data_IF_827492745887
#
_entry.id   IF_827492745887
#
_cell.length_a   1.000
_cell.length_b   1.000
_cell.length_c   1.000
_cell.angle_alpha   90.00
_cell.angle_beta   90.00
_cell.angle_gamma   90.00
#
_symmetry.space_group_name_H-M   'P 1'
#
loop_
_entity.id
_entity.type
_entity.pdbx_description
1 polymer ?
#
# COMPACT_ATOMS: atom_id res chain seq x y z
N UNK A 1 9.27 13.64 22.41
CA UNK A 1 8.71 14.39 21.76
C UNK A 1 8.05 14.10 20.57
N UNK A 2 6.90 13.62 20.21
CA UNK A 2 6.03 13.80 18.74
C UNK A 2 6.19 14.35 17.68
N UNK A 3 7.31 14.00 17.16
CA UNK A 3 7.51 14.81 15.68
C UNK A 3 6.86 14.43 14.31
N UNK A 4 5.98 15.97 14.13
CA UNK A 4 5.40 16.00 13.12
C UNK A 4 6.20 14.87 11.65
N UNK A 5 5.44 13.96 10.88
CA UNK A 5 5.81 13.19 9.88
C UNK A 5 5.62 13.68 8.71
N UNK A 6 6.39 13.84 7.66
CA UNK A 6 6.24 14.40 6.21
C UNK A 6 6.48 13.07 5.58
N UNK A 7 5.36 13.20 4.41
CA UNK A 7 5.57 11.74 3.68
C UNK A 7 5.43 12.15 2.43
N UNK A 8 6.03 11.66 1.18
CA UNK A 8 6.12 12.10 -0.39
C UNK A 8 5.04 11.00 -0.64
N UNK A 9 3.73 11.56 -1.55
CA UNK A 9 3.07 10.49 -2.01
C UNK A 9 2.54 10.69 -3.13
N UNK A 10 1.08 10.38 -3.89
CA UNK A 10 0.58 10.68 -5.28
C UNK A 10 1.22 10.23 -6.28
N UNK A 11 1.46 8.48 -6.18
CA UNK A 11 1.61 7.73 -7.01
C UNK A 11 2.00 6.13 -6.65
N UNK A 12 1.50 5.49 -7.58
CA UNK A 12 1.40 4.27 -7.13
C UNK A 12 2.58 2.92 -7.89
N UNK A 13 4.13 3.72 -8.26
CA UNK A 13 4.56 2.86 -8.36
C UNK A 13 6.19 3.19 -8.03
N UNK A 14 6.88 2.55 -7.04
CA UNK A 14 8.44 3.15 -6.59
C UNK A 14 9.18 2.80 -7.75
N UNK A 15 9.43 4.02 -8.50
CA UNK A 15 10.85 4.03 -8.90
C UNK A 15 12.24 5.05 -8.09
N UNK A 16 13.54 4.63 -8.55
CA UNK A 16 14.53 5.08 -7.71
C UNK A 16 14.51 6.60 -7.55
N UNK A 17 14.03 7.23 -8.94
CA UNK A 17 13.52 8.69 -9.33
C UNK A 17 12.84 8.88 -7.94
N UNK A 18 11.91 8.58 -7.46
CA UNK A 18 10.98 9.05 -6.87
C UNK A 18 11.58 8.76 -5.34
N UNK A 19 11.93 8.03 -4.74
CA UNK A 19 13.20 7.70 -4.17
C UNK A 19 14.21 8.34 -3.54
N UNK A 20 14.66 8.64 -4.69
CA UNK A 20 16.06 9.58 -4.67
C UNK A 20 15.61 11.37 -4.20
N UNK A 21 14.46 11.24 -4.95
CA UNK A 21 13.45 12.76 -4.61
C UNK A 21 13.29 12.83 -3.44
N UNK A 22 12.55 11.94 -2.53
CA UNK A 22 12.22 12.00 -1.37
C UNK A 22 12.92 12.53 -0.63
N UNK A 23 14.10 11.72 -0.29
CA UNK A 23 15.76 11.98 0.68
C UNK A 23 16.00 13.66 -0.13
N UNK A 24 16.07 14.07 -1.14
CA UNK A 24 16.68 15.40 -1.01
C UNK A 24 15.87 16.21 -0.69
N UNK A 25 14.37 15.81 -0.41
CA UNK A 25 13.48 16.62 -0.38
C UNK A 25 13.52 16.49 1.54
N UNK A 26 14.58 15.70 2.12
CA UNK A 26 14.71 15.62 3.34
C UNK A 26 13.44 14.97 4.13
N UNK A 27 12.81 13.81 3.31
CA UNK A 27 11.65 13.51 3.63
C UNK A 27 11.80 11.97 3.64
N UNK A 28 11.45 11.07 5.04
CA UNK A 28 11.68 9.88 5.48
C UNK A 28 10.21 8.78 5.09
N UNK A 29 9.16 9.26 5.06
CA UNK A 29 8.17 8.70 4.20
C UNK A 29 7.95 8.60 2.99
N UNK A 30 7.18 7.68 2.67
CA UNK A 30 6.68 7.16 1.44
C UNK A 30 5.13 6.73 1.76
N UNK A 31 4.18 7.46 0.61
CA UNK A 31 2.69 6.75 1.05
C UNK A 31 2.37 6.57 -0.82
N UNK A 32 1.97 5.11 -1.13
CA UNK A 32 1.92 4.79 -2.33
C UNK A 32 0.12 4.84 -2.92
N UNK A 33 -0.68 4.97 -4.04
CA UNK A 33 -1.65 5.29 -3.74
C UNK A 33 -1.93 3.87 -5.04
N UNK A 34 -3.09 2.99 -4.23
CA UNK A 34 -3.03 1.73 -5.29
C UNK A 34 -2.13 1.05 -5.98
N UNK A 35 -1.49 0.82 -4.54
CA UNK A 35 0.17 0.43 -5.54
C UNK A 35 0.04 -0.60 -6.44
N UNK A 36 0.49 -0.70 -7.90
CA UNK A 36 0.13 -1.69 -8.60
C UNK A 36 0.98 -3.21 -8.15
N UNK A 37 0.55 -4.06 -7.05
CA UNK A 37 0.85 -5.15 -6.70
C UNK A 37 -0.30 -6.24 -7.85
N UNK A 38 0.49 -7.41 -7.50
CA UNK A 38 -0.23 -8.78 -8.22
C UNK A 38 -1.38 -9.36 -7.80
N UNK A 39 -2.46 -9.67 -7.89
CA UNK A 39 -3.97 -10.13 -7.65
C UNK A 39 -4.70 -9.14 -8.06
N UNK A 40 -5.84 -10.04 -8.70
CA UNK A 40 -7.50 -9.69 -8.93
C UNK A 40 -8.11 -9.52 -7.46
N UNK A 41 -7.91 -9.91 -6.56
CA UNK A 41 -9.09 -10.05 -5.36
C UNK A 41 -8.58 -9.39 -4.38
N UNK A 42 -7.29 -9.42 -4.00
CA UNK A 42 -6.69 -9.23 -2.61
C UNK A 42 -5.25 -8.81 -2.82
N UNK A 43 -4.24 -8.70 -1.93
CA UNK A 43 -3.12 -8.09 -2.29
C UNK A 43 -2.53 -9.62 -1.08
N UNK A 44 -1.26 -10.34 -1.36
CA UNK A 44 -0.59 -11.19 -1.03
C UNK A 44 0.36 -10.34 -0.05
N UNK A 45 0.86 -10.92 1.18
CA UNK A 45 1.48 -11.03 2.28
C UNK A 45 3.02 -10.74 1.56
N UNK A 46 3.66 -11.56 0.40
CA UNK A 46 4.92 -11.45 -0.04
C UNK A 46 5.12 -10.28 -0.77
N UNK A 47 3.92 -9.85 -1.83
CA UNK A 47 4.29 -8.75 -2.81
C UNK A 47 3.93 -7.28 -1.80
N UNK A 48 3.28 -7.39 -0.67
CA UNK A 48 3.33 -6.43 0.32
C UNK A 48 4.79 -5.99 1.44
N UNK A 49 5.29 -7.37 1.44
CA UNK A 49 6.27 -7.34 1.97
C UNK A 49 7.84 -6.82 1.22
N UNK A 50 7.46 -7.34 0.00
CA UNK A 50 8.50 -6.77 -0.84
C UNK A 50 8.23 -5.53 -1.55
N UNK A 51 7.28 -4.82 -1.38
CA UNK A 51 6.71 -3.64 -1.70
C UNK A 51 7.59 -2.73 -0.42
N UNK A 52 7.31 -3.07 0.55
CA UNK A 52 8.09 -2.36 1.89
C UNK A 52 9.47 -2.61 1.92
N UNK A 53 10.13 -3.34 1.34
CA UNK A 53 11.64 -3.96 1.93
C UNK A 53 12.27 -3.05 0.47
N UNK A 54 11.50 -3.14 -0.51
CA UNK A 54 12.31 -2.06 -1.78
C UNK A 54 12.11 -0.20 -1.11
N UNK A 55 11.47 -0.32 0.03
CA UNK A 55 11.22 1.10 0.22
C UNK A 55 12.61 1.27 1.43
N UNK A 56 12.42 0.60 1.97
CA UNK A 56 13.55 0.44 3.28
C UNK A 56 14.77 -0.18 2.67
N UNK A 57 14.87 -0.55 1.69
CA UNK A 57 16.45 -0.68 1.18
C UNK A 57 16.93 0.47 1.02
N UNK A 58 16.17 1.58 0.66
CA UNK A 58 16.35 2.99 0.10
C UNK A 58 16.36 3.78 1.36
N UNK A 59 16.57 2.91 2.61
CA UNK A 59 16.68 4.32 3.74
C UNK A 59 15.75 4.86 4.03
N UNK A 60 13.96 4.37 3.27
CA UNK A 60 12.99 5.42 4.04
C UNK A 60 11.86 4.41 4.33
N UNK A 61 11.04 4.96 4.66
CA UNK A 61 9.74 3.76 5.20
C UNK A 61 8.37 4.00 4.47
N UNK A 62 7.71 2.86 4.10
CA UNK A 62 6.59 2.75 3.76
C UNK A 62 5.67 3.75 4.52
N UNK A 63 4.65 4.56 5.17
CA UNK A 63 3.66 5.18 6.17
C UNK A 63 2.24 4.69 5.50
N UNK A 64 1.61 4.52 4.47
CA UNK A 64 0.74 4.28 3.75
C UNK A 64 0.32 3.64 2.73
N UNK A 65 -1.00 2.80 2.66
CA UNK A 65 -1.18 2.78 1.52
C UNK A 65 -3.16 3.41 1.08
N UNK A 66 -2.88 3.96 0.13
CA UNK A 66 -4.13 4.87 -0.27
C UNK A 66 -4.87 4.75 -1.91
N UNK A 67 -5.49 3.57 -2.42
CA UNK A 67 -6.58 3.09 -1.42
C UNK A 67 -6.02 1.31 -1.68
N UNK A 68 -6.84 0.71 -1.28
CA UNK A 68 -6.95 -0.62 -2.03
C UNK A 68 -7.79 -0.73 -3.44
N UNK A 69 -7.54 -0.72 -4.60
CA UNK A 69 -8.28 -1.40 -5.97
C UNK A 69 -10.06 -1.85 -5.92
N UNK A 70 -10.79 -0.86 -6.41
CA UNK A 70 -12.31 -0.70 -6.22
C UNK A 70 -12.77 -2.36 -6.36
N UNK A 71 -12.04 -3.06 -7.55
CA UNK A 71 -12.67 -4.57 -7.60
C UNK A 71 -12.68 -5.50 -6.50
N UNK A 72 -11.43 -5.06 -5.65
CA UNK A 72 -11.29 -5.80 -4.27
C UNK A 72 -12.82 -5.76 -3.52
N UNK A 73 -13.72 -4.73 -3.94
CA UNK A 73 -14.88 -4.87 -2.85
C UNK A 73 -15.82 -4.03 -3.47
N UNK A 74 -16.01 -3.74 -4.74
CA UNK A 74 -17.26 -2.99 -5.08
C UNK A 74 -18.76 -4.30 -4.74
N UNK A 75 -18.95 -5.29 -4.78
CA UNK A 75 -19.91 -5.82 -4.70
C UNK A 75 -20.42 -6.05 -3.37
N UNK A 76 -18.95 -5.82 -2.61
CA UNK A 76 -19.54 -5.49 -0.95
C UNK A 76 -20.05 -4.43 -0.68
N UNK A 77 -19.75 -3.09 -1.45
CA UNK A 77 -20.23 -1.79 -1.23
C UNK A 77 -21.57 -1.57 -2.03
N UNK A 78 -21.92 -2.35 -2.55
CA UNK A 78 -23.16 -2.28 -3.64
C UNK A 78 -24.21 -3.55 -3.33
N UNK A 79 -23.92 -4.15 -2.63
CA UNK A 79 -24.10 -5.48 -2.11
C UNK A 79 -24.69 -6.14 -3.16
N UNK A 80 -23.94 -6.94 -3.67
CA UNK A 80 -24.14 -7.40 -5.30
C UNK A 80 -23.68 -8.70 -5.03
N UNK A 81 -24.47 -10.06 -5.32
CA UNK A 81 -23.89 -10.88 -5.34
C UNK A 81 -22.22 -11.34 -5.69
N UNK A 82 -21.47 -12.37 -4.76
CA UNK A 82 -20.12 -11.93 -4.09
C UNK A 82 -19.81 -10.95 -3.20
N UNK A 83 -20.45 -10.73 -2.56
CA UNK A 83 -20.14 -9.42 -1.54
C UNK A 83 -19.21 -10.17 -0.18
N UNK A 84 -19.83 -11.47 -0.02
CA UNK A 84 -19.27 -11.79 1.31
C UNK A 84 -17.92 -12.56 0.69
N UNK A 85 -17.85 -13.06 -0.16
CA UNK A 85 -16.36 -13.54 -0.41
C UNK A 85 -15.49 -12.21 -1.29
N UNK A 86 -15.92 -11.01 -0.89
CA UNK A 86 -14.84 -9.72 -1.32
C UNK A 86 -15.00 -9.57 -0.06
N UNK A 87 -15.11 -9.43 1.08
CA UNK A 87 -15.85 -8.94 2.80
C UNK A 87 -14.18 -9.76 2.96
N UNK A 88 -14.23 -11.30 2.62
CA UNK A 88 -13.33 -12.01 2.92
C UNK A 88 -11.54 -12.07 2.59
N UNK A 89 -11.79 -11.50 1.01
CA UNK A 89 -10.45 -10.69 0.69
C UNK A 89 -10.46 -9.89 1.31
N UNK A 90 -11.13 -8.43 1.36
CA UNK A 90 -10.64 -7.30 2.13
C UNK A 90 -10.38 -7.34 3.56
N UNK A 91 -10.95 -8.69 4.17
CA UNK A 91 -10.23 -9.19 5.30
C UNK A 91 -8.63 -9.37 5.15
N UNK A 92 -8.46 -10.56 4.29
CA UNK A 92 -7.19 -10.92 4.03
C UNK A 92 -5.67 -9.84 3.70
N UNK A 93 -6.96 -9.03 2.62
CA UNK A 93 -5.56 -7.82 2.43
C UNK A 93 -5.10 -6.92 3.52
N UNK A 94 -6.28 -6.79 4.55
CA UNK A 94 -6.21 -5.58 5.49
C UNK A 94 -5.16 -6.60 6.83
N UNK A 95 -5.38 -8.23 7.21
CA UNK A 95 -4.16 -8.63 7.11
C UNK A 95 -2.98 -9.03 6.95
N UNK A 96 -2.95 -9.06 5.79
CA UNK A 96 -1.36 -9.40 4.68
C UNK A 96 -0.90 -7.90 4.96
N UNK A 97 -1.45 -6.82 5.41
CA UNK A 97 -0.84 -5.41 5.70
C UNK A 97 -0.63 -5.47 7.04
N UNK A 98 -0.92 -6.24 7.92
CA UNK A 98 -0.54 -5.94 9.20
C UNK A 98 0.23 -7.16 9.33
N UNK A 99 0.36 -8.27 8.87
CA UNK A 99 2.00 -8.81 8.85
C UNK A 99 3.35 -8.33 8.47
N UNK A 100 2.80 -7.25 7.44
CA UNK A 100 3.89 -6.90 6.27
C UNK A 100 4.11 -5.69 7.21
N UNK A 101 3.47 -5.05 8.02
CA UNK A 101 4.21 -4.02 9.11
C UNK A 101 3.25 -2.32 8.65
#
# INVERSE_FOLDING_TARGET
>A
MNKMRLALGQFNEVTDEKLQFAKQLGVGDIQLNTPKLPGDKQWEFMDLLMLRTRIEDAGLRLIALENVPVNFYIKAMLNLPGAEEQLEHMANTIRNMGKAG
#
